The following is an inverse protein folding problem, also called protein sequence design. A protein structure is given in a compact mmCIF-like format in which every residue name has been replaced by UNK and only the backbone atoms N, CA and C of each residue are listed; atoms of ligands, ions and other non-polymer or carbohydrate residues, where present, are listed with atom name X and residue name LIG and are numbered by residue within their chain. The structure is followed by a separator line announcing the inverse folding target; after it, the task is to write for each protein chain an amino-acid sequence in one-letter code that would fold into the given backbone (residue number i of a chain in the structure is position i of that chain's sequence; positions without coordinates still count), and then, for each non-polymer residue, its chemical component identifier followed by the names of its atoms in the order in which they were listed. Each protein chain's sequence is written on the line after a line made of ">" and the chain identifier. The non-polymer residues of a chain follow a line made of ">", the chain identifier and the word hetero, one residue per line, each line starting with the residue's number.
data_IF_680413811154
#
_entry.id   IF_680413811154
#
_cell.length_a   1.000
_cell.length_b   1.000
_cell.length_c   1.000
_cell.angle_alpha   90.00
_cell.angle_beta   90.00
_cell.angle_gamma   90.00
#
_symmetry.space_group_name_H-M   'P 1'
#
loop_
_entity.id
_entity.type
_entity.pdbx_description
1 polymer ?
#
# COMPACT_ATOMS: atom_id res chain seq x y z
N UNK A 1 -10.80 28.19 -6.26
CA UNK A 1 -10.68 28.37 -7.27
C UNK A 1 -10.34 27.01 -7.60
N UNK A 2 -11.61 26.10 -8.32
CA UNK A 2 -11.91 25.15 -8.62
C UNK A 2 -10.98 25.36 -10.45
N UNK A 3 -10.39 25.01 -10.78
CA UNK A 3 -9.96 25.19 -12.18
C UNK A 3 -10.91 24.07 -13.30
N UNK A 4 -12.13 24.60 -13.43
CA UNK A 4 -12.89 23.60 -14.18
C UNK A 4 -11.80 23.57 -15.54
N UNK A 5 -11.32 22.90 -15.55
CA UNK A 5 -10.60 22.50 -17.11
C UNK A 5 -11.73 22.12 -18.44
N UNK A 6 -11.96 23.46 -18.72
CA UNK A 6 -12.87 23.13 -19.92
C UNK A 6 -12.24 22.34 -21.11
N UNK A 7 -12.68 21.11 -21.54
CA UNK A 7 -12.35 19.78 -22.12
C UNK A 7 -12.77 20.16 -23.91
N UNK A 8 -11.86 20.70 -25.02
CA UNK A 8 -12.34 20.97 -25.84
C UNK A 8 -12.83 19.34 -26.72
N UNK A 9 -14.13 19.71 -27.58
CA UNK A 9 -14.60 17.89 -28.22
C UNK A 9 -13.28 17.45 -28.65
N UNK A 10 -12.50 17.92 -29.82
CA UNK A 10 -11.62 17.61 -30.33
C UNK A 10 -10.39 17.06 -29.70
N UNK A 11 -10.79 17.36 -28.53
CA UNK A 11 -9.24 17.11 -27.74
C UNK A 11 -9.86 15.93 -26.97
N UNK A 12 -11.17 15.82 -26.14
CA UNK A 12 -11.90 14.98 -25.86
C UNK A 12 -11.81 13.06 -26.90
N UNK A 13 -11.97 13.84 -28.07
CA UNK A 13 -11.76 12.64 -29.50
C UNK A 13 -10.39 11.97 -29.59
N UNK A 14 -9.00 13.02 -29.41
CA UNK A 14 -8.14 12.42 -29.63
C UNK A 14 -7.53 11.52 -28.04
N UNK A 15 -8.06 12.09 -26.95
CA UNK A 15 -7.89 11.18 -25.20
C UNK A 15 -8.47 9.87 -25.43
N UNK A 16 -9.65 9.80 -25.81
CA UNK A 16 -10.27 8.40 -26.58
C UNK A 16 -10.17 7.80 -27.29
N UNK A 17 -9.08 8.28 -28.41
CA UNK A 17 -8.85 7.65 -29.38
C UNK A 17 -7.44 6.76 -29.02
N UNK A 18 -7.00 7.02 -28.09
CA UNK A 18 -5.70 6.50 -27.50
C UNK A 18 -5.53 6.32 -26.04
N UNK A 19 -6.69 6.48 -25.38
CA UNK A 19 -6.94 6.32 -23.66
C UNK A 19 -8.16 5.48 -23.70
N UNK A 20 -8.09 4.64 -24.10
CA UNK A 20 -10.05 3.60 -23.91
C UNK A 20 -9.73 3.34 -22.44
N UNK A 21 -8.60 2.86 -22.02
CA UNK A 21 -8.43 1.95 -20.87
C UNK A 21 -8.14 3.19 -19.29
N UNK A 22 -7.79 4.32 -19.77
CA UNK A 22 -7.78 5.91 -18.46
C UNK A 22 -9.10 6.07 -17.71
N UNK A 23 -9.00 6.09 -16.40
CA UNK A 23 -10.20 6.60 -15.56
C UNK A 23 -10.51 8.01 -15.90
N UNK A 24 -11.23 8.87 -15.80
CA UNK A 24 -11.54 10.72 -15.80
C UNK A 24 -10.57 11.38 -15.55
N UNK A 25 -9.84 11.05 -14.26
CA UNK A 25 -8.91 12.04 -13.35
C UNK A 25 -7.66 11.74 -13.71
N UNK A 26 -7.17 10.47 -14.78
CA UNK A 26 -6.20 10.28 -15.23
C UNK A 26 -6.29 10.79 -16.54
N UNK A 27 -7.75 11.06 -17.41
CA UNK A 27 -7.59 11.45 -18.62
C UNK A 27 -7.47 13.03 -18.16
N UNK A 28 -8.22 13.47 -17.21
CA UNK A 28 -7.73 15.45 -16.77
C UNK A 28 -5.92 15.45 -16.60
N UNK A 29 -5.37 14.84 -15.64
CA UNK A 29 -3.68 14.87 -15.59
C UNK A 29 -3.04 14.30 -17.22
N UNK A 30 -3.81 13.64 -17.49
CA UNK A 30 -3.18 13.07 -19.12
C UNK A 30 -3.25 14.53 -20.01
N UNK A 31 -4.08 14.93 -19.87
CA UNK A 31 -3.98 16.59 -20.30
C UNK A 31 -3.37 17.66 -20.13
N UNK A 32 -3.13 17.88 -18.71
CA UNK A 32 -2.44 18.73 -18.52
C UNK A 32 -0.62 18.60 -18.98
N UNK A 33 -0.40 17.51 -18.69
CA UNK A 33 0.76 16.64 -19.08
C UNK A 33 1.33 17.27 -21.00
N UNK A 34 0.06 16.70 -21.94
CA UNK A 34 -0.06 17.33 -23.03
C UNK A 34 -0.19 18.43 -23.48
N UNK A 35 -1.14 19.27 -22.73
CA UNK A 35 -0.68 20.87 -23.02
C UNK A 35 0.18 21.45 -22.78
N UNK A 36 1.14 21.06 -21.40
CA UNK A 36 2.37 21.18 -21.11
C UNK A 36 3.52 21.05 -22.39
N UNK A 37 3.63 19.63 -23.02
CA UNK A 37 4.24 19.32 -23.86
C UNK A 37 3.75 20.21 -25.25
N UNK A 38 2.47 20.60 -25.82
CA UNK A 38 2.03 21.43 -26.86
C UNK A 38 3.15 22.64 -26.48
N UNK A 39 2.30 23.29 -25.59
CA UNK A 39 3.56 24.73 -25.32
C UNK A 39 4.98 24.23 -24.92
N UNK A 40 5.30 23.82 -24.95
CA UNK A 40 7.09 23.80 -25.02
C UNK A 40 8.05 23.14 -25.56
N UNK A 41 7.43 21.93 -26.15
CA UNK A 41 8.21 21.09 -27.70
C UNK A 41 7.31 21.23 -28.22
N UNK A 42 6.92 22.14 -28.91
CA UNK A 42 5.56 21.96 -30.01
C UNK A 42 6.28 21.11 -31.39
N UNK A 43 7.32 20.90 -31.91
CA UNK A 43 8.14 19.99 -32.78
C UNK A 43 7.90 18.30 -32.80
N UNK A 44 7.34 17.64 -31.37
CA UNK A 44 7.80 16.74 -31.45
C UNK A 44 5.85 16.47 -31.73
N UNK A 45 5.30 15.98 -32.87
CA UNK A 45 4.09 16.23 -33.59
C UNK A 45 3.85 14.67 -33.62
N UNK A 46 4.58 13.87 -33.89
CA UNK A 46 4.93 12.45 -34.23
C UNK A 46 5.04 11.62 -33.18
N UNK A 47 4.57 11.79 -31.62
CA UNK A 47 4.10 10.79 -30.84
C UNK A 47 3.01 11.04 -30.12
N UNK A 48 2.07 10.72 -30.97
CA UNK A 48 0.75 10.40 -30.47
C UNK A 48 0.48 8.96 -29.99
N UNK A 49 0.87 8.46 -29.15
CA UNK A 49 0.84 7.25 -28.72
C UNK A 49 1.51 6.80 -27.40
N UNK A 50 0.35 6.46 -26.10
CA UNK A 50 0.72 5.34 -25.21
C UNK A 50 1.34 5.65 -23.94
N UNK A 51 0.46 6.24 -22.95
CA UNK A 51 1.06 6.39 -21.17
C UNK A 51 1.97 7.40 -21.19
N UNK A 52 2.14 8.89 -21.18
CA UNK A 52 3.00 9.64 -20.96
C UNK A 52 3.01 10.16 -19.37
N UNK A 53 2.02 9.23 -18.36
CA UNK A 53 2.37 10.15 -17.12
C UNK A 53 1.99 8.46 -16.11
N UNK A 54 2.88 8.32 -15.23
CA UNK A 54 3.11 6.87 -14.54
C UNK A 54 2.35 7.36 -12.74
N UNK A 55 1.81 6.70 -12.43
CA UNK A 55 1.32 7.20 -11.14
C UNK A 55 1.25 6.53 -10.27
N UNK A 56 1.82 6.38 -9.25
CA UNK A 56 2.55 6.00 -8.18
C UNK A 56 2.88 6.64 -6.74
N UNK A 57 2.81 4.97 -5.65
CA UNK A 57 2.45 5.61 -4.31
C UNK A 57 3.20 4.44 -3.36
N UNK A 58 3.57 4.44 -2.19
CA UNK A 58 4.27 3.31 -1.26
C UNK A 58 3.51 2.25 -1.18
N UNK A 59 2.37 2.37 -0.56
CA UNK A 59 1.35 1.10 -0.45
C UNK A 59 0.02 1.37 -1.38
N UNK A 60 -0.36 -0.39 -1.11
CA UNK A 60 -1.24 -0.58 -2.18
C UNK A 60 -2.64 0.47 -2.32
N UNK A 61 -2.81 1.22 -1.20
CA UNK A 61 -4.58 2.10 -0.41
C UNK A 61 -4.27 3.29 -1.33
N UNK A 62 -2.68 4.07 -1.38
CA UNK A 62 -2.46 4.84 -1.31
C UNK A 62 -2.70 5.34 -3.12
N UNK A 63 -1.74 3.88 -3.91
CA UNK A 63 -1.81 3.69 -5.10
C UNK A 63 -3.07 3.81 -5.85
N UNK A 64 -3.91 3.13 -4.90
CA UNK A 64 -5.73 2.59 -5.28
C UNK A 64 -6.48 4.34 -5.24
N UNK A 65 -6.12 4.65 -4.26
CA UNK A 65 -6.69 6.24 -4.45
C UNK A 65 -6.62 6.87 -5.75
N UNK A 66 -5.24 7.15 -5.96
CA UNK A 66 -4.75 7.55 -7.36
C UNK A 66 -4.46 6.42 -8.97
N UNK A 67 -5.50 5.56 -8.24
CA UNK A 67 -5.39 4.63 -9.38
C UNK A 67 -4.01 4.35 -10.37
N UNK A 68 -3.15 4.60 -9.34
CA UNK A 68 -1.67 4.07 -9.90
C UNK A 68 -1.51 2.85 -9.02
N UNK A 69 -0.20 2.48 -9.21
CA UNK A 69 0.78 1.51 -8.70
C UNK A 69 1.58 2.04 -7.42
N UNK A 70 1.77 0.57 -6.86
CA UNK A 70 3.20 0.72 -5.89
C UNK A 70 4.10 0.68 -6.22
N UNK A 71 5.40 1.69 -5.88
CA UNK A 71 6.65 1.83 -6.16
C UNK A 71 7.11 0.25 -6.49
N UNK A 72 7.02 -0.68 -5.62
CA UNK A 72 7.66 -1.91 -5.46
C UNK A 72 7.15 -2.64 -6.63
N UNK A 73 5.68 -2.34 -7.01
CA UNK A 73 5.28 -2.97 -8.12
C UNK A 73 5.80 -2.04 -9.88
N UNK A 74 6.32 -0.89 -9.37
CA UNK A 74 6.65 -0.34 -10.66
C UNK A 74 8.05 -0.68 -11.11
N UNK A 75 9.52 -1.17 -9.87
CA UNK A 75 10.30 -1.99 -10.07
C UNK A 75 10.47 -3.37 -10.15
N UNK A 76 9.30 -3.70 -10.21
CA UNK A 76 9.05 -4.75 -10.18
C UNK A 76 10.38 -5.79 -8.94
N UNK A 77 10.02 -4.92 -7.29
CA UNK A 77 10.66 -5.66 -6.30
C UNK A 77 9.41 -6.68 -5.98
N UNK A 78 9.46 -7.79 -6.35
CA UNK A 78 8.96 -8.88 -6.44
C UNK A 78 7.27 -9.50 -6.50
N UNK A 79 7.38 -9.21 -7.99
CA UNK A 79 6.24 -9.55 -8.74
C UNK A 79 6.65 -10.38 -10.19
N UNK A 80 7.23 -12.20 -9.70
CA UNK A 80 7.50 -13.10 -10.80
C UNK A 80 7.15 -14.23 -9.66
N UNK A 81 6.74 -15.24 -9.83
CA UNK A 81 7.22 -16.25 -10.06
C UNK A 81 8.44 -17.05 -10.17
N UNK A 82 9.32 -17.27 -9.09
CA UNK A 82 10.38 -17.99 -9.89
C UNK A 82 11.71 -17.39 -9.62
N UNK A 83 12.04 -16.00 -9.62
CA UNK A 83 12.69 -15.10 -9.27
C UNK A 83 13.22 -15.30 -7.93
N UNK A 84 14.35 -15.78 -7.58
CA UNK A 84 15.60 -15.49 -6.26
C UNK A 84 16.03 -14.22 -6.42
N UNK A 85 16.78 -13.90 -5.65
CA UNK A 85 17.51 -12.22 -5.76
C UNK A 85 18.46 -11.93 -6.70
N UNK A 86 18.35 -13.16 -7.78
CA UNK A 86 19.43 -12.62 -9.12
C UNK A 86 18.68 -10.90 -9.75
N UNK A 87 19.34 -10.07 -10.06
CA UNK A 87 19.17 -8.89 -10.28
C UNK A 87 19.15 -8.91 -11.92
N UNK A 88 18.75 -10.10 -12.36
CA UNK A 88 18.95 -10.48 -14.01
C UNK A 88 17.28 -10.72 -14.31
N UNK A 89 16.77 -9.90 -14.82
CA UNK A 89 15.90 -10.12 -15.34
C UNK A 89 15.77 -10.51 -16.59
N UNK A 90 14.87 -11.79 -17.40
CA UNK A 90 15.06 -12.26 -18.65
C UNK A 90 15.06 -11.14 -19.64
N UNK A 91 16.06 -11.62 -20.90
CA UNK A 91 15.90 -10.12 -21.85
C UNK A 91 14.84 -10.06 -22.76
N UNK A 92 13.60 -11.03 -22.49
CA UNK A 92 12.48 -11.07 -22.89
C UNK A 92 11.67 -9.57 -22.03
N UNK A 93 11.70 -9.90 -21.02
CA UNK A 93 11.16 -8.73 -19.92
C UNK A 93 11.91 -8.05 -19.58
N UNK A 94 12.67 -7.75 -20.12
CA UNK A 94 13.82 -6.11 -19.83
C UNK A 94 13.15 -5.45 -21.28
N UNK A 95 13.53 -6.26 -22.45
CA UNK A 95 12.60 -5.56 -23.49
C UNK A 95 11.42 -4.81 -23.30
N UNK A 96 10.26 -5.47 -23.03
CA UNK A 96 8.99 -5.29 -22.71
C UNK A 96 8.70 -4.20 -21.82
N UNK A 97 9.70 -4.47 -20.80
CA UNK A 97 9.61 -3.16 -19.70
C UNK A 97 10.69 -1.65 -20.32
N UNK A 98 11.30 -2.14 -21.58
CA UNK A 98 11.85 -0.71 -21.95
C UNK A 98 11.07 -0.33 -22.75
N UNK A 99 10.42 -0.79 -23.41
CA UNK A 99 9.20 -0.83 -24.71
C UNK A 99 7.63 -0.05 -23.79
N UNK A 100 7.59 -0.30 -22.82
CA UNK A 100 6.85 0.36 -21.84
C UNK A 100 7.03 1.47 -21.61
N UNK A 101 8.05 1.75 -20.58
CA UNK A 101 8.79 2.50 -20.11
C UNK A 101 9.41 3.61 -20.92
N UNK A 102 9.64 3.61 -22.57
CA UNK A 102 9.85 4.56 -23.21
C UNK A 102 8.98 5.59 -23.65
N UNK A 103 7.80 5.29 -23.44
CA UNK A 103 6.36 5.73 -23.65
C UNK A 103 6.39 6.79 -22.63
N UNK A 104 6.81 6.96 -21.78
CA UNK A 104 6.49 6.99 -20.29
C UNK A 104 7.55 8.53 -20.14
N UNK A 105 6.69 9.73 -19.53
CA UNK A 105 7.99 11.07 -19.56
C UNK A 105 7.48 11.61 -18.15
N UNK A 106 6.23 11.62 -17.38
CA UNK A 106 5.80 11.82 -16.25
C UNK A 106 5.56 10.98 -15.09
N UNK A 107 6.28 11.25 -14.07
CA UNK A 107 5.72 10.00 -12.63
C UNK A 107 5.25 11.02 -11.74
N UNK A 108 4.36 10.48 -11.11
CA UNK A 108 3.65 10.79 -9.88
C UNK A 108 4.34 10.24 -8.56
N UNK A 109 4.79 10.91 -8.21
CA UNK A 109 5.03 9.89 -6.53
C UNK A 109 3.83 10.58 -5.52
N UNK A 110 2.72 9.69 -4.74
CA UNK A 110 2.42 10.36 -3.65
C UNK A 110 2.78 9.60 -2.55
N UNK A 111 2.20 10.52 -1.48
CA UNK A 111 3.08 9.69 -0.55
C UNK A 111 4.67 9.64 -0.30
N UNK A 112 5.35 10.35 -0.87
CA UNK A 112 6.53 10.22 -0.94
C UNK A 112 7.43 10.37 0.53
N UNK A 113 6.67 10.65 1.78
CA UNK A 113 7.41 10.60 2.76
C UNK A 113 7.60 9.67 3.64
N UNK A 114 6.48 8.51 3.10
CA UNK A 114 6.83 6.97 3.52
C UNK A 114 8.44 6.06 2.76
N UNK A 115 8.66 6.94 1.65
CA UNK A 115 9.74 5.88 1.05
C UNK A 115 10.63 6.45 1.57
N UNK A 116 11.97 5.40 1.31
CA UNK A 116 12.63 5.92 2.38
C UNK A 116 13.64 5.45 1.25
N UNK A 117 15.69 5.66 2.08
CA UNK A 117 16.50 5.90 0.84
C UNK A 117 16.89 5.21 0.02
N UNK A 118 17.01 3.47 0.88
CA UNK A 118 17.13 2.53 0.24
C UNK A 118 16.10 2.24 -1.25
N UNK A 119 14.75 2.45 -0.98
CA UNK A 119 13.84 2.15 -1.75
C UNK A 119 14.04 3.22 -2.99
N UNK A 120 14.47 4.42 -2.74
CA UNK A 120 14.34 5.82 -3.83
C UNK A 120 15.71 5.43 -4.52
N UNK A 121 16.92 4.73 -4.20
CA UNK A 121 17.78 4.79 -5.10
C UNK A 121 17.79 3.27 -5.85
N UNK A 122 16.61 2.37 -5.40
CA UNK A 122 16.94 1.03 -5.96
C UNK A 122 15.65 1.74 -7.03
N UNK A 123 14.72 2.29 -6.99
CA UNK A 123 13.80 3.24 -8.07
C UNK A 123 14.97 3.53 -9.47
N UNK A 124 15.46 4.80 -8.60
CA UNK A 124 16.64 5.22 -9.55
C UNK A 124 17.42 4.59 -10.11
N UNK A 125 17.82 3.50 -9.62
CA UNK A 125 18.56 2.37 -10.23
C UNK A 125 18.18 1.31 -11.86
N UNK A 126 16.45 1.37 -11.07
CA UNK A 126 15.56 0.68 -12.26
C UNK A 126 15.27 1.73 -13.17
N UNK A 127 15.24 2.40 -13.39
CA UNK A 127 14.80 3.73 -14.26
C UNK A 127 16.36 3.99 -15.21
N UNK A 128 17.28 3.78 -14.52
CA UNK A 128 18.87 3.41 -15.45
C UNK A 128 18.71 2.46 -16.55
N UNK A 129 18.65 1.11 -15.81
CA UNK A 129 18.25 0.03 -16.46
C UNK A 129 17.09 0.15 -17.67
N UNK A 130 16.24 0.34 -17.33
CA UNK A 130 14.70 0.33 -18.18
C UNK A 130 15.12 1.58 -19.98
N UNK A 131 15.37 2.58 -19.61
CA UNK A 131 16.02 3.81 -20.55
C UNK A 131 17.28 3.09 -20.92
N UNK A 132 17.94 2.41 -20.46
CA UNK A 132 19.33 1.85 -20.87
C UNK A 132 20.34 3.40 -20.88
N UNK A 133 20.34 3.98 -19.90
CA UNK A 133 21.57 5.23 -20.22
C UNK A 133 22.41 5.21 -18.14
N UNK A 134 23.31 5.39 -18.38
CA UNK A 134 23.97 5.13 -17.43
C UNK A 134 24.41 6.71 -17.09
N UNK A 135 23.61 7.95 -17.51
CA UNK A 135 23.76 9.31 -17.69
C UNK A 135 23.47 9.64 -15.94
N UNK A 136 24.34 10.75 -15.57
CA UNK A 136 24.27 10.70 -13.89
C UNK A 136 23.11 12.00 -13.53
N UNK A 137 22.20 12.25 -14.46
CA UNK A 137 21.11 13.07 -14.69
C UNK A 137 20.15 11.83 -13.59
N UNK A 138 19.47 12.70 -12.63
CA UNK A 138 18.25 12.48 -11.91
C UNK A 138 17.98 12.11 -12.29
N UNK A 139 17.12 10.43 -11.82
CA UNK A 139 15.64 9.71 -12.28
C UNK A 139 15.65 10.03 -14.03
N UNK A 140 17.01 9.41 -14.75
CA UNK A 140 17.41 9.56 -16.03
C UNK A 140 16.64 10.77 -17.08
N UNK A 141 16.63 12.00 -16.79
CA UNK A 141 15.84 12.81 -17.07
C UNK A 141 14.59 13.27 -17.15
N UNK A 142 14.06 12.07 -16.53
CA UNK A 142 12.25 12.23 -16.58
C UNK A 142 11.67 13.28 -15.39
N UNK A 143 10.34 14.00 -15.70
CA UNK A 143 9.96 14.87 -15.12
C UNK A 143 9.61 14.18 -13.86
N UNK A 144 9.54 14.51 -12.80
CA UNK A 144 9.60 13.61 -11.46
C UNK A 144 8.21 14.68 -10.40
N UNK A 145 6.94 14.60 -9.73
CA UNK A 145 6.41 15.13 -8.97
C UNK A 145 5.78 14.31 -7.97
N UNK A 146 6.76 14.85 -6.95
CA UNK A 146 6.57 14.22 -5.50
C UNK A 146 4.98 15.36 -4.71
N UNK A 147 4.26 14.26 -4.23
CA UNK A 147 3.18 14.46 -3.24
C UNK A 147 3.51 13.54 -1.98
N UNK A 148 2.98 14.60 -0.69
CA UNK A 148 3.31 13.63 0.73
C UNK A 148 3.01 15.10 1.52
N UNK A 149 2.97 14.84 3.07
CA UNK A 149 3.01 15.66 4.59
C UNK A 149 3.78 14.75 4.91
N UNK A 150 5.14 15.50 4.99
CA UNK A 150 6.17 14.87 5.87
C UNK A 150 5.86 14.73 7.61
N UNK A 151 4.76 15.13 7.90
CA UNK A 151 4.42 15.36 9.26
C UNK A 151 3.50 13.70 9.76
N UNK A 152 3.11 13.19 8.51
CA UNK A 152 2.51 12.13 8.29
C UNK A 152 3.42 10.70 8.67
N UNK A 153 3.44 9.14 8.79
CA UNK A 153 4.03 8.39 8.68
C UNK A 153 5.56 8.37 7.70
N UNK A 154 6.50 8.11 8.92
CA UNK A 154 8.07 7.63 7.92
C UNK A 154 8.26 6.34 7.76
N UNK A 155 9.59 5.75 6.51
CA UNK A 155 9.06 4.94 6.08
C UNK A 155 9.47 3.97 7.34
N UNK A 156 8.73 2.59 7.23
CA UNK A 156 9.43 1.34 7.64
C UNK A 156 10.61 0.88 7.52
N UNK A 157 11.38 0.27 8.24
CA UNK A 157 12.78 -0.53 8.22
C UNK A 157 13.40 0.28 7.42
N UNK A 158 13.30 1.55 6.83
CA UNK A 158 14.44 2.19 5.90
C UNK A 158 14.30 3.63 6.40
N UNK A 159 16.06 4.08 6.23
CA UNK A 159 16.03 5.55 6.71
C UNK A 159 15.33 6.46 5.78
N UNK A 160 14.41 7.74 6.09
CA UNK A 160 13.66 8.93 5.90
C UNK A 160 14.38 9.34 4.61
N UNK A 161 14.34 10.09 3.63
CA UNK A 161 14.71 10.57 2.31
C UNK A 161 15.48 11.76 3.35
N UNK A 162 14.89 12.72 3.91
CA UNK A 162 14.85 13.81 4.78
C UNK A 162 15.76 14.34 5.92
N UNK A 163 16.21 12.75 6.52
CA UNK A 163 17.17 12.54 7.36
C UNK A 163 18.57 12.26 7.13
N UNK A 164 19.78 12.85 7.46
CA UNK A 164 20.89 12.83 6.85
C UNK A 164 21.38 11.19 7.52
N UNK A 165 22.08 10.24 6.44
CA UNK A 165 22.99 9.60 6.88
C UNK A 165 23.69 9.51 7.77
N UNK A 166 23.40 8.16 8.75
CA UNK A 166 24.55 8.23 9.86
C UNK A 166 25.74 8.02 8.89
N UNK A 167 26.69 8.98 9.22
CA UNK A 167 28.11 8.86 8.46
C UNK A 167 28.76 8.17 9.61
N UNK A 168 28.90 6.72 9.77
CA UNK A 168 29.85 6.17 10.46
C UNK A 168 31.56 6.86 10.04
N UNK A 169 31.86 7.45 11.08
CA UNK A 169 32.84 8.34 11.27
C UNK A 169 33.92 7.97 10.33
N UNK A 170 34.47 8.46 8.98
CA UNK A 170 35.27 8.41 8.35
C UNK A 170 36.59 9.37 9.44
N UNK A 171 37.32 8.77 9.93
CA UNK A 171 38.76 9.14 10.58
C UNK A 171 39.51 9.88 9.46
N UNK A 172 39.56 11.12 9.12
CA UNK A 172 40.79 11.71 8.74
C UNK A 172 40.30 13.40 9.33
N UNK A 173 41.19 13.39 10.05
CA UNK A 173 41.53 14.75 10.75
C UNK A 173 43.63 14.69 10.41
N UNK A 174 44.26 15.65 10.03
CA UNK A 174 45.56 15.76 10.20
C UNK A 174 45.97 16.68 11.87
N UNK A 175 46.19 16.48 12.17
CA UNK A 175 47.20 17.45 13.31
C UNK A 175 46.64 17.91 14.28
N UNK A 176 46.48 17.44 16.05
CA UNK A 176 46.87 18.03 16.88
C UNK A 176 46.40 17.96 18.36
N UNK A 177 47.14 17.36 19.09
CA UNK A 177 47.17 17.30 20.49
C UNK A 177 46.33 17.19 21.43
N UNK A 178 46.31 16.49 22.36
CA UNK A 178 46.07 15.60 23.46
C UNK A 178 44.85 14.98 23.94
N UNK A 179 44.74 13.98 24.36
CA UNK A 179 44.19 13.14 25.80
C UNK A 179 44.01 11.77 25.69
N UNK A 180 44.35 11.54 27.02
CA UNK A 180 44.97 10.28 27.41
C UNK A 180 43.76 9.01 27.44
N UNK A 181 44.49 7.40 27.44
CA UNK A 181 43.13 6.24 27.69
C UNK A 181 42.55 5.38 26.71
N UNK A 182 42.19 4.42 26.16
CA UNK A 182 42.78 3.17 26.56
C UNK A 182 43.07 2.04 26.04
N UNK A 183 44.31 1.46 25.83
CA UNK A 183 44.85 -0.24 24.96
C UNK A 183 43.55 -0.80 24.85
N UNK A 184 43.03 -1.07 23.93
CA UNK A 184 42.48 -2.49 23.36
C UNK A 184 42.86 -2.82 21.90
N UNK A 185 43.93 -3.52 21.75
CA UNK A 185 43.88 -4.24 20.04
C UNK A 185 43.13 -4.88 19.75
N UNK A 186 42.59 -4.18 18.86
CA UNK A 186 41.75 -5.59 17.81
C UNK A 186 42.48 -4.51 15.93
N UNK A 187 43.32 -5.55 15.45
CA UNK A 187 43.78 -5.20 14.38
C UNK A 187 42.71 -3.95 13.09
N UNK A 188 42.79 -3.33 12.97
CA UNK A 188 42.05 -2.62 12.22
C UNK A 188 42.39 -2.90 10.18
N UNK A 189 41.30 -4.19 9.97
CA UNK A 189 41.30 -4.22 8.40
C UNK A 189 40.33 -3.33 8.25
N UNK A 190 41.01 -2.35 6.82
CA UNK A 190 40.12 -1.27 6.47
C UNK A 190 38.75 -1.74 6.19
N UNK A 191 37.57 -1.12 6.68
CA UNK A 191 36.41 -1.58 6.96
C UNK A 191 35.72 -1.32 5.64
N UNK A 192 35.52 -2.46 4.78
CA UNK A 192 34.30 -2.05 2.97
C UNK A 192 33.65 -1.45 3.75
N UNK A 193 33.03 -0.46 2.84
CA UNK A 193 32.10 0.23 3.12
C UNK A 193 30.85 -0.75 2.33
N UNK A 194 29.90 -0.63 3.39
CA UNK A 194 28.50 -1.50 3.71
C UNK A 194 28.02 -0.96 2.10
N UNK A 195 27.81 -1.74 1.32
CA UNK A 195 26.71 -1.50 -0.15
C UNK A 195 25.34 -1.11 0.31
N UNK A 196 24.87 -1.53 1.77
CA UNK A 196 23.83 -0.57 2.01
C UNK A 196 24.06 0.91 2.19
N UNK A 197 24.66 1.57 2.98
CA UNK A 197 25.24 2.59 2.77
C UNK A 197 25.56 3.62 1.83
N UNK A 198 25.85 2.92 0.67
CA UNK A 198 25.59 3.66 -0.47
C UNK A 198 24.82 3.86 -1.03
N UNK A 199 23.68 2.65 -1.15
CA UNK A 199 22.68 3.12 -1.60
C UNK A 199 21.92 3.91 -1.19
N UNK A 200 21.96 3.68 0.54
CA UNK A 200 21.03 4.69 1.28
C UNK A 200 22.02 6.52 0.69
N UNK A 201 22.82 6.61 0.57
CA UNK A 201 23.65 7.64 0.18
C UNK A 201 23.00 7.96 -1.24
N UNK A 202 22.81 7.41 -2.26
CA UNK A 202 22.36 7.60 -2.90
C UNK A 202 21.75 7.98 -3.26
N UNK A 203 20.22 7.35 -2.38
CA UNK A 203 18.71 7.92 -2.30
C UNK A 203 19.03 8.88 -2.00
N UNK A 204 19.39 9.26 -0.93
CA UNK A 204 19.39 10.83 -0.36
C UNK A 204 20.14 11.64 -0.98
N UNK A 205 21.15 11.74 -1.70
CA UNK A 205 21.40 12.43 -2.78
C UNK A 205 20.48 12.69 -4.24
N UNK A 206 19.61 12.21 -4.69
CA UNK A 206 18.66 12.02 -4.93
C UNK A 206 17.49 12.72 -4.75
N UNK A 207 16.98 12.89 -3.66
CA UNK A 207 16.06 13.70 -2.91
C UNK A 207 16.72 15.35 -2.60
N UNK A 208 18.07 15.46 -2.27
CA UNK A 208 18.52 16.77 -2.28
C UNK A 208 18.37 17.42 -3.82
N UNK A 209 18.92 16.79 -4.96
CA UNK A 209 18.44 17.07 -5.85
C UNK A 209 17.36 17.78 -6.77
N UNK A 210 15.80 17.78 -5.76
CA UNK A 210 14.54 18.14 -5.99
C UNK A 210 14.42 19.53 -5.84
N UNK A 211 14.43 20.11 -7.40
CA UNK A 211 14.50 21.75 -7.51
C UNK A 211 13.74 22.82 -7.11
N UNK A 212 11.74 22.62 -6.90
CA UNK A 212 11.12 23.16 -6.79
C UNK A 212 10.30 22.41 -5.35
N UNK A 213 9.84 22.93 -4.69
CA UNK A 213 9.17 22.99 -3.47
C UNK A 213 7.83 23.86 -3.26
N UNK A 214 6.43 23.20 -3.67
CA UNK A 214 5.18 24.07 -3.66
C UNK A 214 4.70 23.61 -2.23
N UNK A 215 3.98 24.54 -1.49
CA UNK A 215 3.36 24.57 -0.03
C UNK A 215 1.86 24.88 -0.17
N UNK A 216 1.01 23.54 -0.13
CA UNK A 216 -0.66 24.15 0.02
C UNK A 216 -0.67 24.46 1.17
N UNK A 217 -1.18 25.54 1.26
CA UNK A 217 -1.71 26.11 2.98
C UNK A 217 -3.25 25.94 3.52
N UNK A 218 -4.30 25.72 2.06
CA UNK A 218 -5.41 25.42 2.08
C UNK A 218 -5.85 24.02 2.66
N UNK A 219 -6.32 23.52 4.07
CA UNK A 219 -7.29 22.44 4.50
C UNK A 219 -8.31 22.80 3.32
N UNK A 220 -8.77 21.14 2.84
CA UNK A 220 -10.26 21.01 1.99
C UNK A 220 -11.06 20.20 2.94
N UNK A 221 -10.52 19.46 3.89
CA UNK A 221 -11.35 18.24 4.19
C UNK A 221 -12.13 18.94 5.61
N UNK A 222 -11.47 19.69 6.63
CA UNK A 222 -12.26 20.20 7.55
C UNK A 222 -13.12 21.67 7.18
N UNK A 223 -13.16 22.09 6.06
CA UNK A 223 -13.60 23.14 5.86
C UNK A 223 -14.68 23.85 6.54
N UNK A 224 -15.61 22.71 6.80
CA UNK A 224 -16.67 22.83 7.56
C UNK A 224 -16.61 22.83 9.46
N UNK A 225 -15.40 22.60 9.87
CA UNK A 225 -15.25 22.48 11.15
C UNK A 225 -13.96 22.93 11.67
N UNK A 226 -13.67 24.50 11.41
CA UNK A 226 -13.03 25.87 12.06
C UNK A 226 -12.15 25.17 12.97
N UNK A 227 -12.86 24.71 14.15
CA UNK A 227 -12.07 25.00 15.50
C UNK A 227 -11.76 23.19 15.44
N UNK A 228 -12.06 21.88 14.76
CA UNK A 228 -11.31 20.96 14.42
C UNK A 228 -9.97 20.93 13.47
N UNK A 229 -10.19 21.88 12.48
CA UNK A 229 -8.98 22.51 11.35
C UNK A 229 -7.59 23.38 12.07
N UNK A 230 -8.20 24.04 12.97
CA UNK A 230 -7.27 25.07 14.09
C UNK A 230 -6.34 23.91 14.46
N UNK A 231 -6.66 23.25 15.49
CA UNK A 231 -6.64 21.76 16.57
C UNK A 231 -5.80 20.87 15.80
N UNK A 232 -5.72 20.40 14.36
CA UNK A 232 -5.14 19.87 13.33
C UNK A 232 -4.02 20.47 13.32
N UNK A 233 -4.26 22.05 12.69
CA UNK A 233 -2.83 22.54 12.61
C UNK A 233 -1.87 22.89 13.76
N UNK A 234 -2.57 23.24 15.16
CA UNK A 234 -1.46 23.50 16.28
C UNK A 234 -0.72 21.96 16.64
N UNK A 235 -1.92 20.92 16.49
CA UNK A 235 -0.81 19.29 16.60
C UNK A 235 -0.01 19.39 15.50
N UNK A 236 -0.17 19.35 14.44
CA UNK A 236 1.42 19.71 13.38
C UNK A 236 2.31 20.47 13.81
N UNK A 237 2.24 21.48 14.29
CA UNK A 237 3.02 22.92 14.71
C UNK A 237 3.81 22.69 16.51
N UNK A 238 3.19 21.77 16.76
CA UNK A 238 3.30 21.30 17.93
C UNK A 238 3.36 22.10 19.20
N UNK A 239 1.93 23.13 19.12
CA UNK A 239 2.00 24.36 19.92
C UNK A 239 0.16 24.45 20.02
N UNK A 240 -0.08 22.94 21.11
CA UNK A 240 -1.34 22.75 21.41
C UNK A 240 -1.59 23.71 22.59
N UNK A 241 -2.79 24.49 22.80
CA UNK A 241 -2.88 25.13 23.91
C UNK A 241 -3.43 24.39 25.02
N UNK A 242 -3.72 24.81 25.93
CA UNK A 242 -4.68 24.04 27.05
C UNK A 242 -6.09 23.68 26.77
N UNK A 243 -6.84 24.96 26.43
CA UNK A 243 -8.20 24.44 25.45
C UNK A 243 -8.35 23.29 24.78
N UNK A 244 -7.59 23.38 24.03
CA UNK A 244 -7.53 22.20 22.74
C UNK A 244 -7.55 20.98 23.51
N UNK A 245 -6.54 20.89 24.42
CA UNK A 245 -6.24 19.84 25.38
C UNK A 245 -7.57 19.24 25.71
N UNK A 246 -7.87 20.51 26.46
CA UNK A 246 -9.54 20.21 27.67
C UNK A 246 -10.70 19.49 26.28
N UNK A 247 -10.59 20.25 25.41
CA UNK A 247 -11.33 19.48 23.90
C UNK A 247 -11.31 17.80 23.47
N UNK A 248 -9.76 17.85 23.26
CA UNK A 248 -9.39 16.62 23.01
C UNK A 248 -10.36 15.28 23.96
N UNK A 249 -9.49 16.19 25.40
CA UNK A 249 -10.50 15.16 26.56
C UNK A 249 -11.24 14.91 26.45
N UNK A 250 -12.03 15.54 26.27
CA UNK A 250 -13.94 15.96 26.36
C UNK A 250 -14.16 14.82 25.42
N UNK A 251 -13.80 14.50 24.15
CA UNK A 251 -14.40 13.40 23.30
C UNK A 251 -13.45 12.03 24.07
N UNK A 252 -12.70 11.78 24.90
CA UNK A 252 -12.56 10.61 25.78
C UNK A 252 -13.93 9.71 26.08
N UNK A 253 -14.43 8.74 25.34
CA UNK A 253 -15.19 8.25 25.66
C UNK A 253 -15.10 7.48 27.18
N UNK A 254 -16.17 6.95 28.18
CA UNK A 254 -15.85 6.44 29.34
C UNK A 254 -16.87 4.74 28.76
N UNK A 255 -16.19 3.82 29.82
CA UNK A 255 -16.97 2.62 28.66
C UNK A 255 -18.45 2.22 28.89
N UNK A 256 -19.29 3.54 29.57
CA UNK A 256 -20.66 3.00 30.11
C UNK A 256 -21.03 3.96 28.25
N UNK A 257 -20.26 4.70 27.83
CA UNK A 257 -20.21 5.73 26.64
C UNK A 257 -20.38 4.80 25.09
N UNK A 258 -20.00 3.79 24.96
CA UNK A 258 -19.87 3.56 23.89
C UNK A 258 -20.99 2.79 23.04
N UNK A 259 -21.91 2.78 23.86
CA UNK A 259 -23.36 2.25 23.57
C UNK A 259 -24.28 3.53 22.57
N UNK A 260 -23.31 4.61 21.82
CA UNK A 260 -24.13 5.36 21.14
C UNK A 260 -24.74 5.01 19.96
N UNK A 261 -25.79 5.33 19.71
CA UNK A 261 -26.33 4.52 18.08
C UNK A 261 -25.36 5.31 17.00
N UNK A 262 -24.83 6.60 17.35
CA UNK A 262 -23.99 7.20 16.27
C UNK A 262 -22.81 6.90 16.02
N UNK A 263 -22.76 5.97 16.68
CA UNK A 263 -21.11 5.38 16.78
C UNK A 263 -21.04 3.57 16.49
N UNK A 264 -22.29 2.84 16.22
CA UNK A 264 -22.54 1.84 15.58
C UNK A 264 -22.14 1.38 14.75
N UNK A 265 -21.45 2.77 13.63
CA UNK A 265 -20.82 2.31 12.41
C UNK A 265 -19.71 3.00 12.44
N UNK A 266 -18.77 3.24 13.32
CA UNK A 266 -17.81 3.84 13.31
C UNK A 266 -16.31 2.96 13.10
N UNK A 267 -15.41 3.33 12.55
CA UNK A 267 -14.30 2.61 11.97
C UNK A 267 -13.25 3.05 12.92
N UNK A 268 -12.90 1.89 13.94
CA UNK A 268 -11.97 2.30 15.01
C UNK A 268 -10.74 2.24 14.23
N UNK A 269 -9.43 3.06 14.60
CA UNK A 269 -8.23 3.16 14.03
C UNK A 269 -7.20 2.37 15.53
N UNK A 270 -6.66 1.75 15.35
CA UNK A 270 -6.07 0.82 16.55
C UNK A 270 -4.29 1.03 15.59
N UNK A 271 -3.48 0.85 16.89
CA UNK A 271 -1.66 1.23 16.37
C UNK A 271 -1.30 -0.62 16.18
N UNK A 272 -1.79 -1.42 16.34
CA UNK A 272 -1.13 -2.67 16.30
C UNK A 272 -2.23 -3.57 15.52
N UNK A 273 -2.11 -4.42 14.29
CA UNK A 273 -2.84 -5.25 13.92
C UNK A 273 -2.92 -6.63 14.93
N UNK A 274 -2.58 -7.30 15.82
CA UNK A 274 -2.96 -8.06 16.53
C UNK A 274 -4.54 -7.43 17.26
N UNK A 275 -4.21 -6.17 17.99
CA UNK A 275 -5.68 -5.61 18.24
C UNK A 275 -6.42 -5.36 17.44
N UNK A 276 -6.78 -4.79 16.46
CA UNK A 276 -7.10 -4.79 15.25
C UNK A 276 -7.97 -5.98 14.49
N UNK A 277 -7.21 -7.48 14.76
CA UNK A 277 -8.10 -8.60 14.74
C UNK A 277 -8.66 -8.96 15.40
N UNK A 278 -8.25 -8.78 17.05
CA UNK A 278 -9.16 -9.20 18.32
C UNK A 278 -10.27 -8.02 17.83
N UNK A 279 -9.99 -7.42 18.01
CA UNK A 279 -11.73 -5.96 17.92
C UNK A 279 -12.69 -6.74 16.82
N UNK A 280 -11.92 -6.41 15.32
CA UNK A 280 -12.82 -7.53 14.21
C UNK A 280 -13.50 -8.89 14.71
N UNK A 281 -13.33 -9.60 15.36
CA UNK A 281 -13.34 -10.98 16.00
C UNK A 281 -14.35 -10.47 16.67
N UNK A 282 -14.31 -9.90 17.68
CA UNK A 282 -15.13 -9.56 19.04
C UNK A 282 -16.59 -9.21 17.96
N UNK A 283 -16.22 -7.98 17.47
CA UNK A 283 -17.80 -7.22 16.60
C UNK A 283 -18.24 -8.27 15.78
N UNK A 284 -17.19 -8.99 15.26
CA UNK A 284 -18.20 -9.89 13.77
C UNK A 284 -18.95 -11.08 15.14
N UNK A 285 -18.54 -11.56 16.21
CA UNK A 285 -19.33 -12.48 17.03
C UNK A 285 -20.48 -11.67 17.88
N UNK A 286 -20.77 -10.70 18.14
CA UNK A 286 -21.27 -9.33 18.61
C UNK A 286 -22.27 -9.53 17.39
N UNK A 287 -22.21 -8.85 16.08
CA UNK A 287 -22.85 -9.23 15.07
C UNK A 287 -23.59 -10.55 14.72
N UNK A 288 -22.91 -11.73 14.89
CA UNK A 288 -23.43 -13.04 14.45
C UNK A 288 -24.64 -13.32 15.29
N UNK A 289 -24.54 -13.05 17.23
CA UNK A 289 -25.11 -12.76 18.03
C UNK A 289 -26.06 -11.89 18.10
N UNK A 290 -26.72 -11.03 18.44
CA UNK A 290 -27.29 -9.63 17.91
C UNK A 290 -28.18 -10.07 17.02
N UNK A 291 -28.04 -10.62 15.72
CA UNK A 291 -28.81 -10.63 14.68
C UNK A 291 -29.12 -12.07 14.24
N UNK A 292 -28.73 -13.19 15.22
CA UNK A 292 -29.03 -14.05 15.82
C UNK A 292 -28.46 -15.61 14.17
N UNK A 293 -27.54 -14.56 13.64
CA UNK A 293 -26.52 -15.03 12.15
C UNK A 293 -26.12 -15.97 12.84
N UNK A 294 -25.49 -16.97 11.65
CA UNK A 294 -24.77 -17.97 11.73
C UNK A 294 -23.49 -17.21 12.15
N UNK A 295 -22.05 -17.71 12.24
CA UNK A 295 -20.74 -17.64 12.69
C UNK A 295 -19.89 -18.40 12.49
N UNK A 296 -19.25 -18.51 11.05
CA UNK A 296 -18.83 -19.06 10.72
C UNK A 296 -17.14 -18.67 10.84
N UNK A 297 -15.97 -19.89 11.33
CA UNK A 297 -14.61 -19.34 10.87
C UNK A 297 -14.16 -20.23 9.90
N UNK A 298 -13.74 -19.41 8.86
CA UNK A 298 -12.64 -19.97 7.73
C UNK A 298 -11.11 -19.98 8.27
N UNK A 299 -11.06 -21.19 8.10
CA UNK A 299 -9.36 -21.70 8.57
C UNK A 299 -8.66 -21.74 6.69
N UNK A 300 -7.98 -20.71 6.54
CA UNK A 300 -6.43 -20.95 5.66
C UNK A 300 -5.88 -21.90 5.63
N UNK A 301 -5.57 -22.65 4.38
CA UNK A 301 -5.01 -24.16 3.82
C UNK A 301 -3.49 -23.83 3.87
N UNK A 302 -2.50 -23.86 4.62
CA UNK A 302 -1.39 -23.77 4.32
C UNK A 302 0.08 -24.66 3.69
N UNK A 303 0.47 -24.44 3.14
CA UNK A 303 1.41 -25.32 2.51
C UNK A 303 2.91 -24.99 2.27
N UNK A 304 3.53 -25.73 2.28
CA UNK A 304 5.18 -25.71 2.80
C UNK A 304 5.92 -26.89 1.06
N UNK A 305 6.41 -26.58 0.31
CA UNK A 305 6.58 -26.85 -1.14
C UNK A 305 5.80 -27.91 -1.34
N UNK A 306 4.53 -27.69 -1.56
CA UNK A 306 3.10 -28.04 -1.90
C UNK A 306 3.26 -29.37 -0.53
N UNK A 307 3.31 -29.41 -0.25
CA UNK A 307 3.02 -30.33 0.85
C UNK A 307 2.54 -29.78 2.14
N UNK A 308 1.29 -30.05 2.65
CA UNK A 308 0.72 -29.49 3.61
C UNK A 308 1.44 -29.46 5.22
N UNK A 309 0.90 -28.49 6.04
CA UNK A 309 1.96 -28.05 7.12
C UNK A 309 1.44 -29.14 8.06
N UNK A 310 2.01 -29.41 9.08
CA UNK A 310 2.25 -30.47 10.11
C UNK A 310 1.06 -29.83 10.91
N UNK A 311 0.62 -30.24 12.17
CA UNK A 311 -0.54 -29.77 13.52
C UNK A 311 -0.09 -28.87 13.87
N UNK A 312 1.53 -29.10 14.57
CA UNK A 312 2.03 -28.24 15.69
C UNK A 312 1.77 -27.07 14.61
N UNK A 313 2.61 -26.64 13.36
CA UNK A 313 3.03 -25.94 12.80
C UNK A 313 1.89 -24.85 12.05
N UNK A 314 0.76 -25.90 11.67
CA UNK A 314 -0.37 -25.38 11.38
C UNK A 314 -1.39 -24.36 12.36
N UNK A 315 -1.26 -24.98 13.66
CA UNK A 315 -1.72 -24.20 14.62
C UNK A 315 -1.45 -22.57 14.84
N UNK A 316 0.45 -22.97 14.91
CA UNK A 316 0.87 -21.12 15.26
C UNK A 316 0.70 -20.39 13.56
N UNK A 317 0.07 -20.90 12.71
CA UNK A 317 -0.10 -19.91 11.25
C UNK A 317 -1.83 -20.00 11.32
N UNK A 318 -2.44 -20.43 11.86
CA UNK A 318 -4.01 -20.08 12.35
C UNK A 318 -3.81 -18.47 13.28
N UNK A 319 -2.99 -18.99 14.02
CA UNK A 319 -3.19 -18.03 15.28
C UNK A 319 -2.42 -16.75 14.65
N UNK A 320 -1.40 -16.64 13.50
CA UNK A 320 -0.80 -15.23 13.13
C UNK A 320 -1.87 -14.63 12.85
N UNK A 321 -1.74 -13.15 13.17
CA UNK A 321 -2.49 -11.87 12.29
C UNK A 321 -1.82 -11.62 11.27
N UNK A 322 -2.86 -10.79 10.18
CA UNK A 322 -2.26 -10.64 8.69
C UNK A 322 -1.08 -9.60 8.84
N UNK A 323 -0.31 -10.26 8.56
CA UNK A 323 0.99 -9.78 9.09
C UNK A 323 1.80 -9.68 7.24
N UNK A 324 2.16 -8.02 6.85
CA UNK A 324 2.68 -7.50 5.48
C UNK A 324 1.56 -7.28 5.02
N UNK A 325 1.94 -6.74 3.77
CA UNK A 325 1.06 -6.47 2.35
C UNK A 325 0.66 -7.97 1.59
N UNK A 326 1.09 -9.27 2.12
CA UNK A 326 0.70 -10.47 1.43
C UNK A 326 0.10 -11.84 3.00
N UNK A 327 0.22 -11.45 3.51
CA UNK A 327 -0.29 -12.13 4.65
C UNK A 327 -1.16 -11.97 5.05
N UNK A 328 -2.20 -13.32 4.20
CA UNK A 328 -3.61 -13.75 5.04
C UNK A 328 -4.03 -13.80 6.26
N UNK A 329 -4.93 -13.54 6.95
CA UNK A 329 -4.92 -13.85 8.40
C UNK A 329 -5.33 -15.54 8.30
N UNK A 330 -4.88 -16.43 9.57
CA UNK A 330 -4.91 -17.75 9.81
C UNK A 330 -6.41 -18.30 9.46
N UNK A 331 -7.32 -17.90 10.43
CA UNK A 331 -8.51 -17.64 10.52
C UNK A 331 -9.64 -15.98 10.43
N UNK A 332 -10.36 -16.38 9.48
CA UNK A 332 -11.32 -15.29 9.25
C UNK A 332 -13.07 -15.95 9.64
N UNK A 333 -13.33 -14.99 10.90
CA UNK A 333 -14.79 -14.93 11.38
C UNK A 333 -15.61 -14.65 10.28
N UNK A 334 -16.96 -15.46 9.80
CA UNK A 334 -17.87 -14.48 9.00
C UNK A 334 -19.37 -14.71 9.52
N UNK A 335 -19.91 -13.90 8.83
CA UNK A 335 -21.13 -13.66 9.53
C UNK A 335 -22.36 -12.77 8.20
N UNK A 336 -23.38 -13.89 8.05
CA UNK A 336 -24.05 -12.97 7.35
C UNK A 336 -24.30 -11.41 7.49
N UNK A 337 -24.44 -9.97 6.85
CA UNK A 337 -24.88 -9.23 7.52
C UNK A 337 -23.56 -8.20 7.64
N UNK A 338 -22.28 -8.82 7.98
CA UNK A 338 -20.92 -8.43 8.49
C UNK A 338 -20.77 -7.18 7.25
N UNK A 339 -19.92 -6.01 7.46
CA UNK A 339 -19.16 -5.13 6.63
C UNK A 339 -17.66 -5.90 6.59
N UNK A 340 -17.64 -6.20 5.51
CA UNK A 340 -16.11 -6.31 4.98
C UNK A 340 -15.67 -5.55 4.19
N UNK A 341 -13.92 -5.48 4.10
CA UNK A 341 -12.70 -5.07 3.02
C UNK A 341 -12.08 -5.98 2.47
N UNK A 342 -12.45 -5.21 0.79
CA UNK A 342 -11.54 -6.27 0.14
C UNK A 342 -10.03 -5.66 0.48
N UNK A 343 -9.10 -6.80 0.57
CA UNK A 343 -7.58 -6.85 0.63
C UNK A 343 -6.90 -6.71 -0.45
N UNK A 344 -7.22 -6.71 -1.71
CA UNK A 344 -6.90 -7.52 -3.00
C UNK A 344 -7.16 -6.63 -4.17
N UNK A 345 -6.74 -6.35 -5.21
CA UNK A 345 -7.00 -6.00 -6.01
C UNK A 345 -7.53 -6.85 -6.91
N UNK A 346 -8.91 -6.99 -7.25
CA UNK A 346 -9.46 -8.07 -7.76
C UNK A 346 -10.01 -7.61 -9.36
N UNK A 347 -10.63 -6.27 -10.00
CA UNK A 347 -10.47 -5.85 -11.02
C UNK A 347 -10.65 -4.24 -10.62
N UNK A 348 -9.48 -3.52 -11.03
CA UNK A 348 -9.62 -2.08 -10.64
C UNK A 348 -10.47 -1.37 -11.61
N UNK A 349 -10.85 -1.96 -12.87
CA UNK A 349 -11.61 -0.95 -13.97
C UNK A 349 -12.90 -0.96 -13.24
N UNK A 350 -13.65 -2.35 -12.22
CA UNK A 350 -14.90 -2.24 -12.09
C UNK A 350 -14.58 -2.28 -10.45
N UNK A 351 -14.31 -1.09 -9.96
CA UNK A 351 -13.88 -0.87 -8.61
C UNK A 351 -13.96 -2.07 -7.68
N UNK A 352 -13.55 -3.48 -8.21
CA UNK A 352 -13.27 -4.63 -7.44
C UNK A 352 -11.89 -4.32 -6.72
N UNK A 353 -11.34 -3.20 -6.24
CA UNK A 353 -10.24 -3.44 -5.74
C UNK A 353 -9.58 -3.47 -3.96
N UNK A 354 -8.92 -2.92 -3.35
CA UNK A 354 -8.41 -3.30 -2.18
C UNK A 354 -9.26 -2.00 -1.52
N UNK A 355 -9.20 -2.30 -0.53
CA UNK A 355 -10.47 -0.82 0.31
C UNK A 355 -12.18 -1.04 -0.06
N UNK A 356 -12.57 -1.77 -0.80
CA UNK A 356 -14.09 -1.81 -1.52
C UNK A 356 -14.79 -2.41 -0.11
N UNK A 357 -15.55 -1.58 -0.07
CA UNK A 357 -16.25 -2.00 1.34
C UNK A 357 -17.30 -2.57 0.77
N UNK A 358 -17.78 -3.60 1.78
CA UNK A 358 -19.29 -4.05 0.94
C UNK A 358 -20.24 -4.91 2.34
N UNK A 359 -20.82 -5.35 1.96
CA UNK A 359 -22.00 -6.10 3.18
C UNK A 359 -21.91 -7.75 2.78
N UNK A 360 -21.23 -8.31 3.80
CA UNK A 360 -21.42 -10.10 3.13
C UNK A 360 -23.01 -10.68 3.19
N UNK A 361 -23.50 -11.05 1.74
CA UNK A 361 -25.12 -11.21 1.82
C UNK A 361 -24.87 -12.97 1.88
N UNK A 362 -24.05 -13.72 1.55
CA UNK A 362 -23.83 -15.08 1.04
C UNK A 362 -22.56 -15.55 1.84
N UNK A 363 -22.90 -16.59 2.33
CA UNK A 363 -21.52 -17.56 2.04
C UNK A 363 -21.64 -19.24 1.70
N UNK A 364 -20.82 -19.38 0.48
CA UNK A 364 -21.05 -20.88 -0.04
C UNK A 364 -19.69 -21.60 0.03
N UNK A 365 -20.10 -23.35 0.82
CA UNK A 365 -18.95 -24.00 1.35
C UNK A 365 -19.52 -24.67 1.40
N UNK A 366 -18.65 -25.95 1.68
CA UNK A 366 -19.01 -27.77 0.67
C UNK A 366 -19.27 -28.18 2.62
N UNK A 367 -20.07 -29.00 2.91
CA UNK A 367 -20.43 -29.91 4.04
C UNK A 367 -19.01 -30.50 4.34
N UNK A 368 -18.40 -31.10 3.39
CA UNK A 368 -17.73 -32.07 3.94
C UNK A 368 -16.50 -31.09 4.39
N UNK A 369 -16.01 -29.78 4.66
CA UNK A 369 -15.11 -29.03 4.83
C UNK A 369 -15.23 -28.63 6.39
N UNK A 370 -16.40 -28.74 7.24
CA UNK A 370 -17.12 -28.94 8.38
C UNK A 370 -16.17 -29.45 9.27
N UNK A 371 -15.87 -28.58 10.38
CA UNK A 371 -14.85 -29.21 11.46
C UNK A 371 -15.76 -30.18 12.87
N UNK A 372 -16.52 -31.09 12.13
CA UNK A 372 -17.68 -31.46 13.16
C UNK A 372 -16.90 -31.56 15.45
N UNK A 373 -15.77 -31.52 15.20
CA UNK A 373 -15.35 -31.71 16.62
C UNK A 373 -15.28 -30.10 17.41
N UNK A 374 -15.36 -28.81 15.94
CA UNK A 374 -15.02 -27.48 16.72
C UNK A 374 -16.15 -26.96 16.48
N UNK A 375 -17.00 -27.05 15.74
CA UNK A 375 -18.83 -27.04 15.62
C UNK A 375 -19.84 -27.10 16.34
N UNK A 376 -20.36 -25.77 16.80
CA UNK A 376 -21.67 -26.22 17.41
C UNK A 376 -23.15 -25.76 16.74
N UNK A 377 -23.83 -26.56 16.46
CA UNK A 377 -24.97 -26.14 15.69
C UNK A 377 -25.92 -25.35 16.46
N UNK A 378 -25.95 -25.61 18.27
CA UNK A 378 -26.96 -25.26 18.94
C UNK A 378 -26.31 -23.65 19.01
N UNK A 379 -24.92 -23.36 19.25
CA UNK A 379 -24.36 -22.26 19.29
C UNK A 379 -24.62 -21.34 17.87
N UNK A 380 -24.92 -21.54 17.18
CA UNK A 380 -24.50 -21.73 15.38
C UNK A 380 -23.23 -21.40 15.64
N UNK A 381 -22.51 -21.60 15.58
CA UNK A 381 -20.92 -21.73 15.33
C UNK A 381 -20.80 -22.84 14.20
N UNK A 382 -20.25 -22.66 13.35
CA UNK A 382 -19.18 -23.67 12.06
C UNK A 382 -18.25 -22.89 12.45
N UNK A 383 -17.43 -24.04 11.99
CA UNK A 383 -15.96 -24.06 11.65
C UNK A 383 -15.55 -24.92 10.47
N UNK A 384 -14.61 -24.03 9.68
CA UNK A 384 -14.49 -25.07 8.02
C UNK A 384 -13.30 -25.21 8.15
N UNK A 385 -12.69 -25.98 7.78
CA UNK A 385 -11.57 -26.60 7.66
C UNK A 385 -10.27 -26.18 6.59
N UNK A 386 -11.17 -25.64 5.58
CA UNK A 386 -11.16 -24.63 4.27
C UNK A 386 -11.31 -23.70 4.48
N UNK A 387 -11.02 -22.64 3.67
CA UNK A 387 -11.63 -21.52 3.02
C UNK A 387 -13.16 -21.96 2.33
N UNK A 388 -14.60 -20.84 2.21
CA UNK A 388 -15.42 -21.59 1.57
C UNK A 388 -14.94 -21.27 0.40
N UNK A 389 -16.03 -21.93 -0.92
CA UNK A 389 -15.76 -21.92 -2.12
C UNK A 389 -15.93 -20.29 -2.98
N UNK A 390 -16.65 -19.80 -2.36
CA UNK A 390 -16.64 -18.30 -2.37
C UNK A 390 -17.67 -17.68 -1.35
N UNK A 391 -17.55 -16.36 -1.00
CA UNK A 391 -18.77 -15.38 -0.20
C UNK A 391 -19.37 -14.28 -1.71
N UNK A 392 -20.47 -13.82 -1.42
CA UNK A 392 -21.61 -12.82 -1.83
C UNK A 392 -21.05 -11.48 -1.19
N UNK A 393 -20.78 -10.44 -1.98
CA UNK A 393 -20.49 -9.36 -1.35
C UNK A 393 -21.07 -8.16 -1.52
N UNK A 394 -22.15 -7.89 -0.96
CA UNK A 394 -22.35 -6.39 -1.78
C UNK A 394 -21.64 -5.41 -1.66
N UNK A 395 -21.73 -4.81 -2.59
CA UNK A 395 -20.62 -3.06 -2.47
C UNK A 395 -21.50 -2.31 -2.87
N UNK A 396 -20.95 -1.32 -1.43
CA UNK A 396 -21.12 0.34 -1.37
C UNK A 396 -21.80 0.78 -2.67
N UNK A 397 -20.52 0.98 -3.54
CA UNK A 397 -20.14 1.74 -4.45
C UNK A 397 -19.62 0.45 -5.95
N UNK A 398 -20.88 -0.05 -6.57
CA UNK A 398 -20.40 -0.20 -7.80
C UNK A 398 -20.43 0.84 -9.31
N UNK A 399 -19.65 0.70 -10.26
CA UNK A 399 -19.97 1.27 -11.56
C UNK A 399 -19.47 0.03 -11.99
N UNK A 400 -20.45 -1.19 -12.66
CA UNK A 400 -20.23 -1.61 -13.93
C UNK A 400 -21.05 -1.69 -14.79
N UNK A 401 -20.42 -0.63 -16.38
CA UNK A 401 -20.82 -0.58 -17.15
C UNK A 401 -20.81 -1.83 -18.02
N UNK A 402 -20.10 -2.84 -17.57
CA UNK A 402 -19.28 -4.20 -18.63
C UNK A 402 -20.34 -5.13 -18.48
N UNK A 403 -20.88 -5.20 -17.30
CA UNK A 403 -22.18 -6.59 -16.81
C UNK A 403 -24.07 -5.50 -17.17
N UNK A 404 -24.48 -5.57 -18.06
CA UNK A 404 -25.91 -5.07 -18.23
C UNK A 404 -27.22 -5.86 -18.05
N UNK A 405 -26.19 -6.96 -17.49
CA UNK A 405 -27.31 -8.04 -16.87
C UNK A 405 -27.22 -8.35 -15.32
N UNK A 406 -26.62 -8.04 -14.83
CA UNK A 406 -26.39 -8.24 -13.42
C UNK A 406 -27.00 -6.75 -12.45
N UNK A 407 -28.02 -6.94 -12.49
CA UNK A 407 -28.83 -5.82 -11.45
C UNK A 407 -28.35 -5.74 -10.74
N UNK A 408 -27.55 -6.05 -9.83
CA UNK A 408 -27.41 -5.97 -8.29
C UNK A 408 -26.05 -6.14 -8.11
N UNK A 409 -25.67 -5.04 -7.37
CA UNK A 409 -24.04 -4.78 -6.56
C UNK A 409 -23.38 -5.97 -6.06
N UNK A 410 -24.22 -7.31 -6.24
CA UNK A 410 -23.65 -8.43 -5.49
C UNK A 410 -22.71 -9.17 -6.41
N UNK A 411 -21.08 -9.35 -5.62
CA UNK A 411 -19.91 -10.03 -6.27
C UNK A 411 -19.82 -11.03 -5.54
N UNK A 412 -19.94 -12.18 -6.18
CA UNK A 412 -18.86 -13.33 -6.29
C UNK A 412 -17.17 -13.18 -5.69
N UNK A 413 -16.97 -13.14 -4.51
CA UNK A 413 -15.29 -13.19 -4.00
C UNK A 413 -14.85 -14.47 -3.72
N UNK A 414 -13.79 -14.94 -4.37
CA UNK A 414 -13.26 -16.07 -3.74
C UNK A 414 -12.43 -15.93 -2.65
N UNK A 415 -11.86 -17.21 -2.49
CA UNK A 415 -10.23 -17.02 -2.05
C UNK A 415 -9.33 -17.03 -2.65
N UNK A 416 -8.26 -16.73 -2.23
CA UNK A 416 -6.80 -15.80 -2.85
C UNK A 416 -5.74 -16.87 -2.51
N UNK A 417 -4.81 -17.21 -3.07
CA UNK A 417 -3.56 -17.94 -2.76
C UNK A 417 -2.64 -17.24 -2.80
N UNK A 418 -2.15 -16.36 -2.06
CA UNK A 418 -0.86 -15.79 -1.12
C UNK A 418 0.67 -16.34 -1.20
N UNK A 419 1.57 -16.10 -1.40
CA UNK A 419 3.22 -16.87 -1.09
C UNK A 419 3.64 -15.50 -0.40
N UNK A 420 4.02 -15.94 0.78
CA UNK A 420 4.68 -15.23 1.95
C UNK A 420 6.47 -15.86 1.95
N UNK A 421 7.53 -15.18 2.74
CA UNK A 421 8.42 -16.05 2.87
C UNK A 421 9.00 -15.36 4.73
N UNK A 422 8.45 -16.24 5.53
CA UNK A 422 8.89 -16.48 6.93
C UNK A 422 10.35 -16.61 7.36
N UNK A 423 10.71 -15.71 7.96
CA UNK A 423 12.11 -15.50 8.22
C UNK A 423 11.90 -15.82 9.81
N UNK A 424 11.92 -16.81 10.23
CA UNK A 424 12.11 -17.85 11.71
C UNK A 424 13.60 -17.07 12.21
N UNK A 425 13.60 -16.38 12.94
CA UNK A 425 14.77 -16.03 13.55
C UNK A 425 14.95 -16.97 14.52
N UNK A 426 14.15 -18.23 15.07
CA UNK A 426 14.34 -19.66 15.41
C UNK A 426 14.26 -20.69 14.56
N UNK A 427 15.28 -21.10 13.85
CA UNK A 427 15.02 -22.17 13.03
C UNK A 427 14.38 -22.35 11.67
N UNK A 428 14.69 -22.17 10.56
CA UNK A 428 14.02 -22.28 9.30
C UNK A 428 13.79 -21.13 8.79
N UNK A 429 14.18 -20.10 7.81
CA UNK A 429 13.87 -18.71 6.90
C UNK A 429 13.57 -19.68 5.75
N UNK A 430 12.00 -19.92 5.54
CA UNK A 430 11.26 -20.34 3.95
C UNK A 430 10.29 -19.87 4.20
N UNK A 431 10.35 -20.22 2.14
CA UNK A 431 9.05 -19.56 1.72
C UNK A 431 7.92 -20.56 1.75
N UNK A 432 6.41 -20.01 1.92
CA UNK A 432 5.88 -20.63 2.20
C UNK A 432 4.07 -20.03 1.65
N UNK A 433 3.27 -20.76 0.96
CA UNK A 433 2.31 -20.42 0.14
C UNK A 433 1.16 -20.75 1.28
N UNK A 434 0.29 -19.58 1.21
CA UNK A 434 -1.02 -19.90 2.13
C UNK A 434 -1.99 -19.60 1.20
N UNK A 435 -3.01 -20.65 0.71
CA UNK A 435 -4.35 -20.68 0.41
C UNK A 435 -5.80 -19.55 1.22
#
# INVERSE_FOLDING_TARGET
>A
MTLEINFNENIINHINKFSTDLNNEQKKAYFLVYNHQQRNYPTSMNKPSQLLLYLSAPTGVTASNISGHTIHSACRFGFGENHKHTNTLSNKLLHQLQEFWSKIEYIIIDEISMIGQTLFAQFHAFLKKIKATDNHIPFTGMNILFASDFIQLPPVLDPALYMPNKITHISSSPDSQSLKYTKQKHSIRPSSINSKSVTNAAGRSLWLDVKHMIFLKKPMCQIEDLLFANILENIRNKDLTESHRSLIQSRILKDNQIIIPEWKDATFLVTRNDIRVQLNFDATREHACHFNQLLIYSCAIDFYNRTILNRKIRLKFLSTPDINENALCGILPLSIGMKVILTVNICTNDNLANRTQGILQQIIYDMNTIDLHSSSLHEKIIVLKNPPKYVVIELTYMICESYKNLHSNHVPVYPIKCSCIISAKDELSKKLLLI
#
